data_IF_487390811038
#
_entry.id   IF_487390811038
#
_cell.length_a   1.000
_cell.length_b   1.000
_cell.length_c   1.000
_cell.angle_alpha   90.00
_cell.angle_beta   90.00
_cell.angle_gamma   90.00
#
_symmetry.space_group_name_H-M   'P 1'
#
loop_
_entity.id
_entity.type
_entity.pdbx_description
1 polymer ?
#
# COMPACT_ATOMS: atom_id res chain seq x y z
N UNK A 1 -13.24 2.22 -10.89
CA UNK A 1 -14.23 1.44 -9.93
C UNK A 1 -14.09 -0.14 -10.06
N UNK A 2 -14.79 -0.21 -11.51
CA UNK A 2 -15.00 -1.35 -12.41
C UNK A 2 -13.47 -2.65 -12.41
N UNK A 3 -12.53 -2.04 -12.64
CA UNK A 3 -11.28 -2.39 -13.01
C UNK A 3 -10.85 -2.94 -11.55
N UNK A 4 -10.93 -2.24 -10.29
CA UNK A 4 -10.02 -2.80 -9.67
C UNK A 4 -10.35 -3.86 -9.01
N UNK A 5 -11.85 -3.72 -8.83
CA UNK A 5 -12.97 -4.59 -7.77
C UNK A 5 -12.74 -6.05 -8.85
N UNK A 6 -12.55 -6.04 -10.18
CA UNK A 6 -12.25 -7.09 -10.81
C UNK A 6 -10.82 -7.73 -10.92
N UNK A 7 -10.13 -6.97 -10.59
CA UNK A 7 -8.37 -7.54 -10.05
C UNK A 7 -8.63 -8.06 -8.50
N UNK A 8 -9.07 -7.79 -7.95
CA UNK A 8 -9.52 -8.58 -6.36
C UNK A 8 -10.28 -9.59 -6.46
N UNK A 9 -11.34 -9.32 -7.17
CA UNK A 9 -12.21 -10.59 -7.79
C UNK A 9 -11.69 -11.89 -8.75
N UNK A 10 -10.68 -11.57 -9.62
CA UNK A 10 -9.80 -12.43 -10.12
C UNK A 10 -9.29 -12.87 -9.41
N UNK A 11 -8.31 -12.29 -8.45
CA UNK A 11 -7.16 -12.62 -7.60
C UNK A 11 -8.04 -13.66 -6.82
N UNK A 12 -9.47 -13.35 -6.05
CA UNK A 12 -9.61 -14.62 -4.99
C UNK A 12 -10.41 -15.79 -5.59
N UNK A 13 -10.77 -15.30 -6.92
CA UNK A 13 -11.68 -16.56 -7.94
C UNK A 13 -10.21 -17.60 -7.98
N UNK A 14 -8.94 -16.92 -8.86
CA UNK A 14 -7.94 -17.45 -9.26
C UNK A 14 -7.36 -18.06 -7.81
N UNK A 15 -7.26 -17.89 -6.27
CA UNK A 15 -6.61 -18.34 -5.23
C UNK A 15 -7.51 -19.23 -5.11
N UNK A 16 -8.68 -19.65 -5.60
CA UNK A 16 -9.78 -20.56 -5.14
C UNK A 16 -9.62 -21.67 -5.62
N UNK A 17 -9.36 -21.39 -7.38
CA UNK A 17 -8.88 -22.41 -8.38
C UNK A 17 -7.77 -23.22 -8.16
N UNK A 18 -6.58 -22.63 -7.73
CA UNK A 18 -5.50 -23.00 -7.39
C UNK A 18 -4.77 -23.26 -6.20
N UNK A 19 -5.98 -23.61 -5.18
CA UNK A 19 -6.26 -23.62 -3.58
C UNK A 19 -4.79 -24.68 -3.55
N UNK A 20 -5.10 -26.11 -3.96
CA UNK A 20 -4.38 -27.28 -3.68
C UNK A 20 -3.34 -27.37 -4.70
N UNK A 21 -3.00 -26.70 -5.72
CA UNK A 21 -1.27 -25.90 -5.47
C UNK A 21 -0.38 -25.26 -5.22
N UNK A 22 -1.64 -24.03 -4.70
CA UNK A 22 -0.76 -23.11 -3.56
C UNK A 22 -0.70 -23.85 -2.37
N UNK A 23 -1.31 -24.61 -1.96
CA UNK A 23 -1.09 -25.15 -0.97
C UNK A 23 0.59 -26.11 -0.63
N UNK A 24 0.17 -27.16 -1.98
CA UNK A 24 1.41 -27.71 -2.00
C UNK A 24 2.57 -27.02 -2.22
N UNK A 25 2.60 -25.87 -3.35
CA UNK A 25 3.66 -25.47 -3.15
C UNK A 25 3.99 -24.59 -1.85
N UNK A 26 3.62 -23.91 -0.59
CA UNK A 26 3.48 -23.58 0.73
C UNK A 26 4.44 -24.73 1.27
N UNK A 27 3.48 -25.72 1.23
CA UNK A 27 4.70 -26.80 1.87
C UNK A 27 5.96 -27.10 1.53
N UNK A 28 5.98 -26.75 0.35
CA UNK A 28 7.26 -27.36 -0.42
C UNK A 28 8.37 -26.07 0.11
N UNK A 29 7.75 -24.67 0.16
CA UNK A 29 8.25 -23.70 0.85
C UNK A 29 9.00 -22.77 2.29
N UNK A 30 7.99 -24.40 2.92
CA UNK A 30 8.40 -24.28 4.58
C UNK A 30 10.15 -24.57 5.03
N UNK A 31 10.28 -25.55 4.21
CA UNK A 31 11.88 -25.95 4.17
C UNK A 31 12.41 -24.57 4.30
N UNK A 32 12.65 -23.64 3.26
CA UNK A 32 13.76 -22.88 3.63
C UNK A 32 13.10 -21.87 4.31
N UNK A 33 12.56 -21.80 5.29
CA UNK A 33 12.17 -20.79 5.98
C UNK A 33 13.53 -20.01 7.00
N UNK A 34 13.53 -21.21 7.23
CA UNK A 34 14.92 -21.32 8.74
C UNK A 34 16.41 -20.91 7.68
N UNK A 35 16.27 -20.98 6.16
CA UNK A 35 17.79 -21.01 5.84
C UNK A 35 18.29 -20.00 5.38
N UNK A 36 19.66 -19.68 5.83
CA UNK A 36 20.26 -18.35 5.32
C UNK A 36 20.12 -17.58 3.74
N UNK A 37 20.24 -16.80 3.77
CA UNK A 37 20.60 -15.65 2.72
C UNK A 37 21.77 -16.66 2.00
N UNK A 38 21.91 -16.40 0.44
CA UNK A 38 20.53 -16.68 0.06
C UNK A 38 19.87 -17.84 -0.42
N UNK A 39 20.43 -18.58 0.59
CA UNK A 39 19.47 -20.32 -0.15
C UNK A 39 18.40 -20.56 -0.10
N UNK A 40 17.83 -19.42 1.42
CA UNK A 40 16.10 -19.79 1.74
C UNK A 40 15.49 -18.28 0.99
N UNK A 41 15.50 -17.49 -0.17
CA UNK A 41 15.04 -16.62 -0.25
C UNK A 41 14.18 -17.34 -1.58
N UNK A 42 14.81 -18.24 -2.67
CA UNK A 42 13.14 -18.57 -3.25
C UNK A 42 11.83 -18.95 -2.25
N UNK A 43 11.67 -20.29 -1.14
CA UNK A 43 11.00 -20.45 -0.64
C UNK A 43 10.26 -19.05 0.18
N UNK A 44 11.18 -18.56 0.74
CA UNK A 44 10.35 -17.14 1.40
C UNK A 44 9.61 -16.34 0.38
N UNK A 45 9.59 -16.02 -1.03
CA UNK A 45 9.32 -15.64 -1.62
C UNK A 45 7.75 -16.05 -2.53
N UNK A 46 8.19 -17.44 -2.35
CA UNK A 46 6.99 -18.72 -3.05
C UNK A 46 6.06 -18.59 -1.64
N UNK A 47 6.62 -18.40 -0.84
CA UNK A 47 5.61 -18.27 0.42
C UNK A 47 4.68 -17.46 0.72
N UNK A 48 5.42 -16.30 0.42
CA UNK A 48 4.66 -14.28 0.16
C UNK A 48 3.44 -14.56 -0.62
N UNK A 49 4.09 -15.34 -2.10
CA UNK A 49 2.58 -15.29 -3.33
C UNK A 49 1.93 -16.43 -2.56
N UNK A 50 1.97 -17.26 -2.02
CA UNK A 50 1.02 -18.79 -1.45
C UNK A 50 0.22 -18.09 -0.52
N UNK A 51 0.48 -17.11 0.33
CA UNK A 51 -0.30 -16.49 1.49
C UNK A 51 -0.98 -15.60 0.69
N UNK A 52 -0.44 -14.86 0.00
CA UNK A 52 -1.03 -13.73 -1.03
C UNK A 52 -2.41 -14.05 -1.74
N UNK A 53 -2.32 -15.06 -2.42
CA UNK A 53 -3.94 -15.91 -3.20
C UNK A 53 -4.56 -16.73 -2.26
N UNK A 54 -3.98 -17.30 -1.42
CA UNK A 54 -4.59 -18.50 -0.40
C UNK A 54 -5.29 -17.35 0.55
N UNK A 55 -4.97 -16.02 1.39
CA UNK A 55 -5.83 -15.63 2.25
C UNK A 55 -6.55 -14.80 0.87
N UNK A 56 -6.43 -14.45 -0.17
CA UNK A 56 -7.79 -13.56 -1.05
C UNK A 56 -8.58 -14.60 -0.87
N UNK A 57 -8.50 -15.93 -1.05
CA UNK A 57 -9.76 -16.94 -1.07
C UNK A 57 -10.31 -16.98 -0.09
N UNK A 58 -9.73 -16.83 1.33
CA UNK A 58 -10.67 -16.62 2.34
C UNK A 58 -9.92 -17.47 3.09
N UNK A 59 -9.09 -18.85 2.83
CA UNK A 59 -8.62 -19.37 4.07
C UNK A 59 -7.65 -18.90 5.44
N UNK A 60 -8.63 -19.09 6.02
CA UNK A 60 -8.42 -18.67 7.64
C UNK A 60 -7.38 -19.44 8.49
N UNK A 61 -6.78 -20.79 7.61
CA UNK A 61 -5.67 -21.51 8.34
C UNK A 61 -4.58 -20.59 7.87
N UNK A 62 -4.54 -20.36 6.09
CA UNK A 62 -3.06 -19.51 5.96
C UNK A 62 -3.26 -17.71 6.51
N UNK A 63 -4.47 -17.25 6.49
CA UNK A 63 -4.30 -16.22 7.51
C UNK A 63 -3.85 -16.47 8.82
N UNK A 64 -4.27 -17.00 9.69
CA UNK A 64 -3.75 -17.37 10.91
C UNK A 64 -2.19 -17.31 11.00
N UNK A 65 -1.41 -18.67 9.63
CA UNK A 65 -0.13 -18.76 9.95
C UNK A 65 0.51 -17.49 9.52
N UNK A 66 0.12 -16.65 8.22
CA UNK A 66 0.31 -15.42 7.94
C UNK A 66 0.34 -14.35 9.21
N UNK A 67 -0.23 -14.09 9.99
CA UNK A 67 -0.54 -13.57 11.33
C UNK A 67 0.42 -13.86 12.23
N UNK A 68 0.82 -14.94 12.55
CA UNK A 68 1.95 -15.20 13.12
C UNK A 68 2.80 -15.59 12.56
N UNK A 69 3.54 -15.62 11.35
CA UNK A 69 4.82 -15.21 11.13
C UNK A 69 5.11 -13.61 10.65
N UNK A 70 3.87 -12.62 11.16
CA UNK A 70 4.41 -11.44 11.48
C UNK A 70 5.15 -11.08 12.40
N UNK A 71 5.60 -11.79 13.89
CA UNK A 71 6.07 -11.79 14.99
C UNK A 71 7.35 -13.20 15.22
N UNK A 72 7.34 -13.43 13.20
CA UNK A 72 8.49 -14.57 13.73
C UNK A 72 9.74 -13.61 13.11
N UNK A 73 11.20 -14.42 13.42
CA UNK A 73 12.35 -13.39 12.99
C UNK A 73 12.44 -12.90 11.78
N UNK A 74 11.93 -13.67 10.30
CA UNK A 74 12.32 -13.30 8.98
C UNK A 74 11.12 -12.24 8.78
N UNK A 75 12.61 -11.27 8.33
CA UNK A 75 11.76 -9.74 8.27
C UNK A 75 10.94 -9.96 6.78
N UNK A 76 11.50 -10.89 6.05
CA UNK A 76 11.06 -11.10 4.58
C UNK A 76 9.86 -11.70 4.36
N UNK A 77 9.49 -12.96 5.54
CA UNK A 77 8.07 -13.52 5.68
C UNK A 77 7.31 -12.26 6.49
N UNK A 78 7.85 -11.62 7.30
CA UNK A 78 6.74 -10.99 8.15
C UNK A 78 5.95 -9.42 7.19
N UNK A 79 6.60 -9.05 6.22
CA UNK A 79 6.45 -8.50 5.21
C UNK A 79 5.71 -8.99 4.35
N UNK A 80 5.73 -10.60 3.88
CA UNK A 80 5.01 -10.80 2.90
C UNK A 80 3.64 -11.96 3.52
N UNK A 81 3.68 -11.80 4.99
CA UNK A 81 2.59 -11.71 5.61
C UNK A 81 1.75 -10.50 5.84
N UNK A 82 2.15 -9.43 6.21
CA UNK A 82 1.36 -8.08 6.06
C UNK A 82 0.81 -7.79 4.56
N UNK A 83 1.38 -8.20 2.98
CA UNK A 83 1.08 -7.49 2.29
C UNK A 83 0.26 -8.83 1.89
N UNK A 84 0.07 -10.17 2.20
CA UNK A 84 -1.04 -11.13 2.53
C UNK A 84 -2.39 -11.03 3.15
N UNK A 85 -1.86 -10.01 4.18
CA UNK A 85 -3.14 -10.17 4.44
C UNK A 85 -3.75 -8.50 4.98
N UNK A 86 -3.14 -7.63 4.15
CA UNK A 86 -3.46 -6.11 3.82
C UNK A 86 -4.73 -5.59 3.05
N UNK A 87 -5.06 -6.75 1.77
CA UNK A 87 -6.07 -6.11 0.83
C UNK A 87 -7.62 -6.50 1.44
N UNK A 88 -7.73 -7.02 2.51
CA UNK A 88 -8.97 -7.70 3.18
C UNK A 88 -9.07 -6.93 4.64
N UNK A 89 -10.39 -5.97 4.59
CA UNK A 89 -10.70 -5.43 5.92
C UNK A 89 -10.87 -6.32 6.94
N UNK A 90 -10.54 -6.81 7.66
CA UNK A 90 -9.95 -7.84 8.68
C UNK A 90 -9.66 -7.79 10.13
N UNK A 91 -10.36 -8.28 11.36
CA UNK A 91 -9.44 -7.96 12.42
C UNK A 91 -7.83 -8.46 12.48
N UNK A 92 -7.53 -9.68 11.72
CA UNK A 92 -6.49 -10.27 11.55
C UNK A 92 -5.27 -9.23 10.71
N UNK A 93 -5.85 -8.53 9.74
CA UNK A 93 -4.72 -7.38 9.39
C UNK A 93 -4.48 -6.20 10.48
N UNK A 94 -5.71 -5.91 11.09
CA UNK A 94 -5.01 -4.55 12.27
C UNK A 94 -4.30 -5.20 12.98
N UNK A 95 -4.42 -6.46 13.80
CA UNK A 95 -3.55 -7.06 14.49
C UNK A 95 -2.25 -7.57 13.84
N UNK A 96 -2.17 -7.65 12.40
CA UNK A 96 -0.99 -7.58 11.99
C UNK A 96 -0.36 -6.55 12.59
N UNK A 97 -0.97 -5.38 11.65
CA UNK A 97 -0.27 -4.04 11.39
C UNK A 97 0.30 -3.44 12.75
N UNK A 98 -0.90 -3.94 13.68
CA UNK A 98 -0.43 -3.14 15.04
C UNK A 98 0.98 -3.78 15.97
N UNK A 99 1.10 -5.39 15.37
CA UNK A 99 2.26 -6.40 16.13
C UNK A 99 3.59 -6.09 15.01
N UNK A 100 3.51 -5.66 14.01
CA UNK A 100 4.65 -5.18 12.97
C UNK A 100 5.20 -3.48 13.81
N UNK A 101 3.66 -2.47 14.24
CA UNK A 101 4.06 -1.83 14.24
C UNK A 101 5.02 -1.20 15.64
N UNK A 102 4.39 -1.93 16.71
CA UNK A 102 4.77 -2.14 18.14
C UNK A 102 6.60 -2.66 18.09
N UNK A 103 6.52 -3.12 17.19
CA UNK A 103 8.16 -4.39 17.34
C UNK A 103 9.10 -3.54 16.66
N UNK A 104 8.62 -3.01 15.37
CA UNK A 104 9.75 -1.99 14.62
C UNK A 104 9.59 -0.32 14.49
N UNK A 105 8.62 -0.02 15.42
CA UNK A 105 8.40 1.65 15.42
C UNK A 105 10.14 2.34 14.95
N UNK A 106 10.81 1.98 16.24
CA UNK A 106 12.27 2.78 16.72
C UNK A 106 12.81 2.63 15.33
N UNK A 107 13.02 1.79 14.36
CA UNK A 107 13.70 1.71 13.43
C UNK A 107 13.13 2.08 11.75
N UNK A 108 13.21 3.48 11.65
CA UNK A 108 12.80 4.69 10.66
C UNK A 108 12.64 4.05 9.20
N UNK A 109 13.36 3.46 8.51
CA UNK A 109 13.41 2.39 7.24
C UNK A 109 12.19 1.88 7.36
N UNK A 110 11.79 1.15 8.56
CA UNK A 110 11.22 -0.48 8.57
C UNK A 110 9.31 0.24 8.89
N UNK A 111 9.89 1.85 9.64
CA UNK A 111 8.38 2.35 10.07
C UNK A 111 8.16 2.60 8.84
N UNK A 112 8.66 3.45 7.80
CA UNK A 112 8.46 4.05 6.49
C UNK A 112 7.65 2.80 5.49
N UNK A 113 8.35 1.11 5.81
CA UNK A 113 7.26 0.44 5.06
C UNK A 113 6.15 0.29 5.88
N UNK A 114 5.81 0.36 6.87
CA UNK A 114 4.80 0.19 7.64
C UNK A 114 3.55 1.31 7.37
N UNK A 115 3.85 2.64 7.57
CA UNK A 115 3.22 4.15 6.69
C UNK A 115 2.88 3.69 5.10
N UNK A 116 3.63 3.23 4.45
CA UNK A 116 3.47 2.87 2.87
C UNK A 116 2.28 1.94 2.97
N UNK A 117 2.45 0.65 3.83
CA UNK A 117 1.50 -0.42 4.02
C UNK A 117 0.18 0.34 4.00
N UNK A 118 0.28 0.92 5.68
CA UNK A 118 -1.16 1.72 6.11
C UNK A 118 -1.96 2.13 5.12
N UNK A 119 -1.01 3.41 4.27
CA UNK A 119 -1.46 4.45 3.67
C UNK A 119 -2.03 3.62 2.47
N UNK A 120 -1.70 2.29 1.71
CA UNK A 120 -1.74 1.56 0.64
C UNK A 120 -3.25 0.81 0.78
N UNK A 121 -3.37 0.41 2.21
CA UNK A 121 -4.50 -0.55 2.56
C UNK A 121 -6.30 -0.12 1.90
N UNK A 122 -6.44 -1.08 1.47
CA UNK A 122 -8.06 -0.64 1.19
C UNK A 122 -8.71 -0.57 2.04
N UNK A 123 -9.41 0.69 2.22
CA UNK A 123 -10.12 0.99 3.47
C UNK A 123 -11.42 1.83 2.83
N UNK A 124 -12.60 1.79 3.55
CA UNK A 124 -13.53 2.60 3.46
C UNK A 124 -13.35 4.04 4.01
N UNK A 125 -12.73 4.28 4.70
CA UNK A 125 -11.82 5.16 5.55
C UNK A 125 -10.39 5.98 4.75
N UNK A 126 -9.99 5.86 3.78
CA UNK A 126 -8.62 5.31 3.39
C UNK A 126 -7.95 6.80 3.43
N UNK A 127 -8.90 7.73 2.94
CA UNK A 127 -8.53 9.44 3.10
C UNK A 127 -7.95 9.39 4.60
N UNK A 128 -9.31 9.59 4.99
CA UNK A 128 -9.06 10.13 6.63
C UNK A 128 -7.76 9.38 7.32
N UNK A 129 -7.93 7.59 6.71
CA UNK A 129 -6.41 7.05 7.61
C UNK A 129 -4.78 8.06 7.11
N UNK A 130 -4.89 8.40 6.03
CA UNK A 130 -3.78 8.69 5.64
C UNK A 130 -3.51 10.29 5.63
N UNK A 131 -4.67 10.91 6.53
CA UNK A 131 -4.96 12.04 7.39
C UNK A 131 -3.99 12.08 8.78
N UNK A 132 -4.92 10.81 9.48
CA UNK A 132 -4.45 10.21 10.50
C UNK A 132 -2.89 9.86 10.82
N UNK A 133 -2.12 9.27 9.41
CA UNK A 133 -0.97 9.15 9.31
C UNK A 133 0.04 10.12 9.21
N UNK A 134 -0.37 11.13 8.93
CA UNK A 134 0.29 12.56 9.14
C UNK A 134 0.74 13.37 9.91
N UNK A 135 -0.39 13.03 11.15
CA UNK A 135 -0.40 13.45 12.03
C UNK A 135 0.22 12.47 13.12
N UNK A 136 0.59 11.85 12.79
CA UNK A 136 1.55 10.47 13.35
C UNK A 136 2.61 10.88 13.98
N UNK A 137 3.03 10.83 15.44
CA UNK A 137 3.85 10.89 16.12
C UNK A 137 5.39 11.14 15.61
N UNK A 138 5.53 9.69 14.83
CA UNK A 138 6.58 9.16 14.39
C UNK A 138 6.64 9.82 12.71
N UNK A 139 5.80 10.38 12.06
CA UNK A 139 5.92 10.92 11.21
C UNK A 139 6.98 11.85 11.03
N UNK A 140 7.67 12.05 9.95
CA UNK A 140 8.71 13.24 9.87
C UNK A 140 8.26 14.19 8.32
N UNK A 141 7.90 15.05 8.39
CA UNK A 141 7.12 15.98 7.18
C UNK A 141 8.64 16.56 6.68
N UNK A 142 9.68 16.57 7.16
CA UNK A 142 10.67 16.58 6.26
C UNK A 142 11.78 15.97 5.77
N UNK A 143 11.48 14.47 6.03
CA UNK A 143 12.42 13.65 5.32
C UNK A 143 11.59 12.77 4.38
N UNK A 144 12.14 12.71 2.84
CA UNK A 144 11.29 12.67 1.71
C UNK A 144 11.17 11.12 1.61
N UNK A 145 11.69 10.28 2.50
CA UNK A 145 10.98 9.26 2.51
C UNK A 145 9.74 8.57 3.58
N UNK A 146 9.58 9.28 4.35
CA UNK A 146 7.94 9.26 4.99
C UNK A 146 7.06 9.85 4.49
N UNK A 147 7.40 11.13 3.84
CA UNK A 147 6.54 11.94 2.55
C UNK A 147 6.05 10.45 1.76
N UNK A 148 7.34 9.87 0.92
CA UNK A 148 6.70 8.93 0.21
C UNK A 148 5.98 7.70 0.72
N UNK A 149 6.77 8.01 1.93
CA UNK A 149 6.07 6.07 2.56
C UNK A 149 4.26 6.50 2.19
N UNK A 150 3.80 7.77 3.06
CA UNK A 150 2.49 7.95 3.27
C UNK A 150 1.87 8.45 1.94
N UNK A 151 2.48 9.40 1.27
CA UNK A 151 1.42 9.83 0.14
C UNK A 151 1.90 9.18 -0.93
N UNK A 152 2.89 8.43 -1.35
CA UNK A 152 2.77 7.16 -2.33
C UNK A 152 2.19 5.93 -1.92
N UNK A 153 2.28 6.31 -0.75
CA UNK A 153 1.36 4.66 -0.56
C UNK A 153 -0.35 5.05 -0.76
N UNK A 154 -0.51 6.16 -0.93
CA UNK A 154 -2.15 7.03 -0.58
C UNK A 154 -2.50 6.71 -2.24
N UNK A 155 -1.33 7.07 -3.22
CA UNK A 155 -1.76 7.35 -4.80
C UNK A 155 -1.76 5.80 -4.93
N UNK A 156 -0.65 4.48 -4.48
CA UNK A 156 -0.83 3.40 -4.43
C UNK A 156 -2.54 2.68 -4.20
N UNK A 157 -3.14 3.19 -3.23
CA UNK A 157 -4.84 2.65 -3.25
C UNK A 157 -5.61 3.63 -4.26
N UNK A 158 -5.30 2.80 -5.62
CA UNK A 158 -6.32 3.82 -6.80
C UNK A 158 -7.41 3.72 -6.49
N UNK A 159 -8.02 3.24 -5.63
CA UNK A 159 -9.72 3.26 -5.29
C UNK A 159 -9.68 4.73 -4.74
N UNK A 160 -9.05 4.72 -3.89
CA UNK A 160 -9.13 5.90 -2.83
C UNK A 160 -8.70 7.44 -3.72
N UNK A 161 -7.16 7.24 -4.38
CA UNK A 161 -6.63 8.33 -4.99
C UNK A 161 -7.36 8.53 -6.30
N UNK A 162 -7.85 7.86 -6.48
CA UNK A 162 -8.89 8.24 -8.51
C UNK A 162 -10.48 8.31 -8.11
N UNK A 163 -10.85 8.65 -6.47
CA UNK A 163 -12.05 8.28 -6.41
C UNK A 163 -13.19 9.76 -7.15
N UNK A 164 -14.13 9.07 -7.46
CA UNK A 164 -15.24 9.90 -8.51
C UNK A 164 -15.62 11.40 -8.04
N UNK A 165 -15.33 11.64 -6.87
CA UNK A 165 -15.51 12.76 -6.21
C UNK A 165 -14.33 13.84 -6.37
N UNK A 166 -13.39 13.27 -6.73
CA UNK A 166 -11.86 13.55 -7.02
C UNK A 166 -11.42 14.58 -5.56
N UNK A 167 -11.77 13.41 -4.21
CA UNK A 167 -11.15 13.52 -2.85
C UNK A 167 -9.62 13.71 -2.98
N UNK A 168 -9.78 12.45 -3.33
CA UNK A 168 -8.05 12.20 -3.53
C UNK A 168 -7.37 13.27 -4.17
N UNK A 169 -7.62 13.43 -5.37
CA UNK A 169 -6.76 14.40 -6.68
C UNK A 169 -6.61 15.89 -5.29
N UNK A 170 -7.82 16.46 -4.76
CA UNK A 170 -7.59 17.47 -4.00
C UNK A 170 -6.66 17.43 -2.80
N UNK A 171 -6.78 16.36 -2.30
CA UNK A 171 -5.81 16.10 -0.86
C UNK A 171 -4.33 15.99 -1.50
N UNK A 172 -4.51 15.44 -2.56
CA UNK A 172 -2.69 15.17 -3.03
C UNK A 172 -2.61 16.74 -3.31
N UNK A 173 -2.74 17.17 -4.50
CA UNK A 173 -2.51 18.61 -4.74
C UNK A 173 -2.34 19.82 -3.66
N UNK A 174 -2.94 19.77 -2.73
CA UNK A 174 -2.83 20.22 -1.47
C UNK A 174 -1.64 20.11 -0.45
N UNK A 175 -1.07 18.57 -0.73
CA UNK A 175 -0.33 18.11 -0.10
C UNK A 175 1.21 18.42 -0.23
N UNK A 176 1.04 18.00 -2.16
CA UNK A 176 2.46 18.81 -3.17
C UNK A 176 2.49 20.31 -2.84
N UNK A 177 1.36 21.25 -2.84
CA UNK A 177 1.67 22.69 -2.28
C UNK A 177 2.45 22.79 -0.86
N UNK A 178 2.02 22.22 -0.22
CA UNK A 178 2.54 21.92 1.44
C UNK A 178 4.11 21.96 1.15
N UNK A 179 4.32 20.57 0.38
CA UNK A 179 5.63 20.11 0.21
C UNK A 179 6.32 21.33 -0.57
N UNK A 180 6.14 21.81 -1.77
CA UNK A 180 6.40 22.67 -2.59
C UNK A 180 7.68 23.63 -2.01
N UNK A 181 6.70 24.43 -1.09
CA UNK A 181 7.18 25.53 -0.12
C UNK A 181 8.78 25.18 0.45
N UNK A 182 8.90 24.05 0.59
CA UNK A 182 10.31 23.86 1.27
C UNK A 182 11.01 22.78 0.61
N UNK A 183 10.33 21.66 -0.05
CA UNK A 183 11.36 21.07 -1.42
C UNK A 183 10.91 20.80 -2.38
N UNK A 184 10.77 21.94 -3.24
CA UNK A 184 10.72 21.96 -4.74
C UNK A 184 10.99 20.71 -5.81
N UNK A 185 12.06 20.03 -5.34
CA UNK A 185 12.37 19.10 -5.93
C UNK A 185 11.83 17.76 -5.83
N UNK A 186 11.06 17.27 -4.35
CA UNK A 186 10.44 16.75 -3.75
C UNK A 186 8.73 16.67 -4.43
N UNK A 187 8.14 17.71 -4.31
CA UNK A 187 7.15 18.23 -4.69
C UNK A 187 6.61 17.86 -6.35
N UNK A 188 8.06 18.00 -7.38
CA UNK A 188 7.97 17.84 -8.35
C UNK A 188 7.87 16.46 -9.04
N UNK A 189 8.31 16.02 -8.08
CA UNK A 189 8.53 14.15 -8.61
C UNK A 189 7.28 13.71 -7.70
N UNK A 190 6.64 14.33 -6.96
CA UNK A 190 5.32 13.69 -6.19
C UNK A 190 4.07 14.17 -7.27
N UNK A 191 4.51 15.52 -7.75
CA UNK A 191 3.42 15.32 -8.94
C UNK A 191 2.89 14.44 -10.10
N UNK A 192 3.99 13.67 -9.98
CA UNK A 192 4.00 13.04 -11.50
C UNK A 192 2.56 12.15 -11.44
N UNK A 193 2.33 11.69 -9.89
CA UNK A 193 1.14 11.15 -10.12
C UNK A 193 -0.05 10.92 -10.95
N UNK A 194 -0.19 12.36 -11.01
CA UNK A 194 -1.56 12.93 -11.84
C UNK A 194 -1.28 12.23 -13.26
N UNK A 195 -0.15 12.20 -13.54
CA UNK A 195 0.40 11.96 -15.13
C UNK A 195 -0.62 10.68 -15.57
N UNK A 196 -1.14 9.92 -14.66
CA UNK A 196 -1.67 8.75 -15.36
C UNK A 196 -3.70 8.76 -15.07
N UNK A 197 -3.76 10.05 -14.81
CA UNK A 197 -5.35 10.02 -14.48
C UNK A 197 -6.11 10.16 -15.59
N UNK A 198 -5.55 9.89 -17.24
CA UNK A 198 -6.37 10.08 -18.68
C UNK A 198 -6.71 8.52 -18.40
N UNK A 199 -6.24 7.54 -18.11
CA UNK A 199 -6.13 6.46 -17.66
C UNK A 199 -7.49 5.43 -17.24
N UNK A 200 -7.90 6.58 -16.18
CA UNK A 200 -9.41 6.17 -15.67
C UNK A 200 -10.43 6.82 -16.07
N UNK A 201 -10.32 7.35 -17.40
CA UNK A 201 -11.69 7.78 -18.05
C UNK A 201 -12.04 9.17 -18.21
N UNK A 202 -12.63 9.83 -18.91
CA UNK A 202 -12.66 10.78 -19.11
C UNK A 202 -13.04 12.01 -17.76
N UNK A 203 -14.34 11.44 -17.22
CA UNK A 203 -14.61 12.30 -15.47
C UNK A 203 -13.98 12.31 -14.89
N UNK A 204 -12.92 11.25 -14.45
CA UNK A 204 -11.48 11.30 -13.81
C UNK A 204 -10.63 12.28 -13.93
N UNK A 205 -10.41 12.43 -15.33
CA UNK A 205 -8.91 13.20 -16.06
C UNK A 205 -9.75 14.62 -15.84
N UNK A 206 -11.15 15.20 -16.32
CA UNK A 206 -11.53 16.31 -15.96
C UNK A 206 -11.37 17.19 -14.29
N UNK A 207 -11.91 16.17 -13.76
CA UNK A 207 -11.53 16.59 -11.93
C UNK A 207 -10.46 16.53 -11.67
N UNK A 208 -9.75 15.28 -12.34
CA UNK A 208 -7.95 15.88 -11.74
C UNK A 208 -7.23 17.25 -12.05
N UNK A 209 -8.08 17.62 -13.62
CA UNK A 209 -7.23 18.56 -13.82
C UNK A 209 -7.66 20.08 -13.26
N UNK A 210 -9.02 19.80 -12.75
CA UNK A 210 -9.22 20.84 -12.18
C UNK A 210 -8.27 21.88 -10.64
N UNK A 211 -8.08 20.56 -10.39
CA UNK A 211 -7.17 20.87 -8.95
C UNK A 211 -5.13 20.66 -9.32
N UNK A 212 -5.11 20.45 -10.94
CA UNK A 212 -3.44 20.52 -11.40
C UNK A 212 -3.47 21.41 -12.36
N UNK A 213 -4.38 22.04 -13.02
CA UNK A 213 -4.39 22.75 -14.08
C UNK A 213 -3.54 24.31 -12.91
N UNK A 214 -3.37 25.19 -13.69
CA UNK A 214 -2.80 26.14 -12.86
C UNK A 214 -3.84 27.14 -13.09
N UNK A 215 -4.17 27.87 -12.06
CA UNK A 215 -5.26 29.25 -11.95
C UNK A 215 -5.37 29.86 -13.04
N UNK A 216 -6.11 30.85 -13.60
CA UNK A 216 -6.07 31.95 -14.76
C UNK A 216 -5.15 32.90 -13.48
N UNK A 217 -5.40 33.05 -12.29
CA UNK A 217 -4.49 34.22 -11.58
C UNK A 217 -2.94 33.71 -11.21
N UNK A 218 -2.49 32.91 -11.79
CA UNK A 218 -1.48 32.24 -11.59
C UNK A 218 -0.19 32.46 -13.05
N UNK A 219 -1.19 32.79 -14.19
CA UNK A 219 -0.41 32.87 -15.13
C UNK A 219 0.80 34.06 -15.04
N UNK A 220 1.86 34.76 -15.37
CA UNK A 220 2.71 35.58 -15.25
C UNK A 220 2.13 37.09 -16.45
N UNK A 221 1.74 37.61 -15.76
CA UNK A 221 1.21 38.70 -16.44
C UNK A 221 2.40 39.14 -17.32
N UNK A 222 2.32 38.80 -19.42
CA UNK A 222 3.13 38.92 -20.11
C UNK A 222 3.23 40.53 -20.12
#
# INVERSE_FOLDING_TARGET
VGSEMCIRDRTQEMGVQLQSSLRRLLELARSDWTLAWPAGQGGRALTALAWRWLAAAGDATVQAEALAAVSGSSMTLARGALRALLPQESAEREQAMALFYERWQDKPVILDAWFAMEASAPRSNALERVQQLLDHPRFDPLAPNSLRAVLGGFTANVQAFHAADGSGYRFMAEQIAAVDSRNPITASRMAKVFSRCASYGPERQSVCLLYTSPSPRDRPLS
#
